data_IF_273541331378
#
_entry.id   IF_273541331378
#
_cell.length_a   1.000
_cell.length_b   1.000
_cell.length_c   1.000
_cell.angle_alpha   90.00
_cell.angle_beta   90.00
_cell.angle_gamma   90.00
#
_symmetry.space_group_name_H-M   'P 1'
#
loop_
_entity.id
_entity.type
_entity.pdbx_description
1 polymer ?
#
# COMPACT_ATOMS: atom_id res chain seq x y z
N UNK A 1 5.02 2.43 0.00
CA UNK A 1 6.39 2.36 -0.89
C UNK A 1 5.88 3.28 -2.29
N UNK A 2 7.15 3.35 -2.99
CA UNK A 2 7.22 3.96 -4.44
C UNK A 2 7.17 2.65 -5.04
N UNK A 3 5.92 3.27 -6.19
CA UNK A 3 5.77 2.22 -7.54
C UNK A 3 6.24 2.68 -8.68
N UNK A 4 7.18 2.46 -9.79
CA UNK A 4 7.37 2.73 -10.76
C UNK A 4 6.52 4.03 -11.65
N UNK A 5 6.88 5.07 -11.78
CA UNK A 5 6.13 5.97 -12.83
C UNK A 5 6.43 6.66 -13.73
N UNK A 6 6.58 6.95 -15.26
CA UNK A 6 7.32 7.19 -16.29
C UNK A 6 7.26 9.10 -15.95
N UNK A 7 6.26 9.55 -15.74
CA UNK A 7 6.47 11.08 -15.20
C UNK A 7 7.00 11.23 -13.99
N UNK A 8 6.52 10.91 -12.81
CA UNK A 8 6.93 11.14 -11.63
C UNK A 8 8.09 10.74 -10.79
N UNK A 9 8.77 9.50 -11.95
CA UNK A 9 9.78 8.48 -11.44
C UNK A 9 9.24 7.58 -10.29
N UNK A 10 8.47 7.86 -9.31
CA UNK A 10 7.41 7.06 -8.01
C UNK A 10 6.13 7.61 -8.04
N UNK A 11 5.69 6.70 -7.77
CA UNK A 11 4.07 7.30 -7.02
C UNK A 11 3.62 6.75 -5.84
N UNK A 12 2.67 7.31 -5.02
CA UNK A 12 2.59 6.44 -3.78
C UNK A 12 1.57 5.11 -4.06
N UNK A 13 2.16 3.91 -2.62
CA UNK A 13 1.57 3.09 -2.94
C UNK A 13 1.59 1.97 -1.83
N UNK A 14 0.14 1.57 -1.33
CA UNK A 14 -0.38 1.55 0.14
C UNK A 14 -0.69 -0.23 0.17
N UNK A 15 -0.47 -0.64 1.41
CA UNK A 15 -0.53 -2.51 1.67
C UNK A 15 -0.98 -1.89 3.16
N UNK A 16 -2.63 -2.60 3.22
CA UNK A 16 -3.27 -2.67 4.68
C UNK A 16 -3.28 -3.99 5.13
N UNK A 17 -3.64 -4.19 6.31
CA UNK A 17 -4.46 -5.27 6.84
C UNK A 17 -5.19 -4.55 7.93
N UNK A 18 -6.68 -5.66 7.30
CA UNK A 18 -7.64 -5.21 8.74
C UNK A 18 -7.18 -5.63 9.97
N UNK A 19 -8.47 -6.00 10.98
CA UNK A 19 -7.88 -6.51 12.37
C UNK A 19 -8.83 -7.91 11.85
N UNK A 20 -9.04 -8.91 12.63
CA UNK A 20 -9.47 -9.98 12.78
C UNK A 20 -11.02 -9.72 12.37
N UNK A 21 -11.99 -10.04 12.14
CA UNK A 21 -13.27 -9.91 12.08
C UNK A 21 -13.72 -8.49 10.91
N UNK A 22 -13.09 -7.53 11.06
CA UNK A 22 -13.30 -6.48 10.84
C UNK A 22 -13.32 -6.38 9.11
N UNK A 23 -14.06 -5.99 8.38
CA UNK A 23 -13.71 -5.58 7.15
C UNK A 23 -13.44 -3.70 6.96
N UNK A 24 -12.91 -3.38 5.62
CA UNK A 24 -11.95 -2.53 5.53
C UNK A 24 -11.98 -2.70 3.93
N UNK A 25 -12.90 -1.95 2.65
CA UNK A 25 -12.47 -2.20 1.04
C UNK A 25 -11.62 -1.08 1.01
N UNK A 26 -10.55 -1.11 -0.08
CA UNK A 26 -9.56 -0.01 -1.09
C UNK A 26 -9.92 0.76 -0.87
N UNK A 27 -11.05 1.02 -1.26
CA UNK A 27 -12.23 2.29 -1.54
C UNK A 27 -12.40 2.96 -0.34
N UNK A 28 -12.65 2.34 0.86
CA UNK A 28 -13.39 3.13 1.82
C UNK A 28 -12.19 3.96 2.72
N UNK A 29 -10.93 2.96 2.23
CA UNK A 29 -9.37 3.66 2.84
C UNK A 29 -9.12 4.75 2.16
N UNK A 30 -9.01 4.45 0.58
CA UNK A 30 -8.75 6.19 0.13
C UNK A 30 -9.63 6.85 0.19
N UNK A 31 -11.45 6.58 0.40
CA UNK A 31 -11.75 7.93 0.63
C UNK A 31 -11.93 8.47 1.89
N UNK A 32 -11.46 7.77 2.96
CA UNK A 32 -10.91 8.30 4.38
C UNK A 32 -9.90 9.50 4.09
N UNK A 33 -8.70 8.66 3.42
CA UNK A 33 -7.37 9.61 3.58
C UNK A 33 -8.19 10.70 2.49
N UNK A 34 -8.54 10.87 1.14
CA UNK A 34 -8.76 11.98 0.46
C UNK A 34 -9.38 13.05 1.23
N UNK A 35 -10.03 13.00 2.89
CA UNK A 35 -10.48 14.07 3.39
C UNK A 35 -9.24 14.43 4.21
N UNK A 36 -8.20 13.69 4.68
CA UNK A 36 -6.94 14.07 5.54
C UNK A 36 -5.72 14.43 5.59
N UNK A 37 -5.05 14.14 3.77
CA UNK A 37 -4.05 14.38 3.27
C UNK A 37 -4.28 15.14 1.93
N UNK A 38 -2.83 15.80 1.49
CA UNK A 38 -3.10 16.17 -0.03
C UNK A 38 -2.93 15.28 -1.03
N UNK A 39 -3.87 15.72 -2.13
CA UNK A 39 -4.17 14.55 -2.97
C UNK A 39 -2.74 14.18 -3.59
N UNK A 40 -1.68 14.23 -3.79
CA UNK A 40 -0.33 14.12 -4.29
C UNK A 40 -0.18 13.14 -3.15
N UNK A 41 -0.18 12.98 -2.04
CA UNK A 41 0.01 11.70 -1.15
C UNK A 41 -1.10 10.23 -1.22
N UNK A 42 -2.19 10.45 -2.02
CA UNK A 42 -3.00 9.61 -2.28
C UNK A 42 -2.26 8.38 -2.95
N UNK A 43 -2.42 7.21 -2.31
CA UNK A 43 -1.72 5.71 -2.85
C UNK A 43 -2.87 5.80 -4.28
N UNK A 44 -1.57 5.50 -5.06
CA UNK A 44 -2.34 5.14 -6.47
C UNK A 44 -3.11 4.20 -6.69
N UNK A 45 -2.46 2.80 -5.94
CA UNK A 45 -2.79 1.49 -5.33
C UNK A 45 -2.62 1.46 -3.91
N UNK A 46 -3.43 0.52 -3.67
CA UNK A 46 -3.62 -0.14 -2.43
C UNK A 46 -4.08 -1.28 -2.56
N UNK A 47 -3.52 -2.54 -1.74
CA UNK A 47 -3.89 -3.79 -1.76
C UNK A 47 -4.03 -4.21 0.20
N UNK A 48 -5.14 -4.65 -0.41
CA UNK A 48 -5.06 -5.87 1.17
C UNK A 48 -4.31 -6.82 1.65
N UNK A 49 -3.73 -6.73 2.51
CA UNK A 49 -3.41 -8.08 2.67
C UNK A 49 -4.36 -8.81 3.61
N UNK A 50 -4.06 -10.03 3.33
CA UNK A 50 -4.89 -11.36 4.01
C UNK A 50 -4.09 -11.79 5.00
N UNK A 51 -2.86 -11.80 4.65
CA UNK A 51 -1.82 -12.66 6.28
C UNK A 51 -1.10 -11.37 6.50
N UNK A 52 -0.08 -11.56 7.49
CA UNK A 52 0.41 -10.75 8.71
C UNK A 52 1.62 -10.18 7.09
N UNK A 53 1.91 -9.29 7.47
CA UNK A 53 2.82 -8.31 6.73
C UNK A 53 4.42 -9.12 7.21
N UNK A 54 4.88 -9.42 6.55
CA UNK A 54 6.48 -9.37 6.49
C UNK A 54 7.03 -8.93 7.19
N UNK A 55 8.05 -9.15 8.70
CA UNK A 55 8.68 -8.75 9.34
C UNK A 55 10.06 -9.05 9.71
N UNK A 56 10.52 -7.79 9.96
CA UNK A 56 12.43 -8.22 10.60
C UNK A 56 12.08 -9.11 11.76
N UNK A 57 13.52 -9.52 12.08
CA UNK A 57 13.63 -10.28 13.69
C UNK A 57 13.51 -9.32 14.12
N UNK A 58 13.54 -7.83 14.26
CA UNK A 58 13.19 -6.83 15.68
C UNK A 58 11.62 -6.48 15.02
N UNK A 59 11.04 -7.26 14.82
CA UNK A 59 9.59 -7.30 14.40
C UNK A 59 8.88 -5.79 13.60
N UNK A 60 10.19 -5.20 13.51
CA UNK A 60 9.19 -4.11 12.22
C UNK A 60 9.01 -5.08 11.09
N UNK A 61 7.41 -4.19 10.58
CA UNK A 61 7.61 -4.54 8.88
C UNK A 61 8.63 -4.20 8.23
N UNK A 62 8.73 -5.45 7.16
CA UNK A 62 9.87 -5.44 6.28
C UNK A 62 9.71 -4.98 4.96
N UNK A 63 9.71 -3.38 4.57
CA UNK A 63 9.30 -2.89 3.66
C UNK A 63 9.80 -3.18 2.44
N UNK A 64 11.16 -3.93 2.51
CA UNK A 64 11.54 -4.91 1.18
C UNK A 64 10.90 -5.71 0.47
N UNK A 65 10.31 -7.08 1.21
CA UNK A 65 10.06 -8.18 1.14
C UNK A 65 8.29 -7.73 0.82
N UNK A 66 7.99 -6.57 1.60
CA UNK A 66 6.42 -5.81 1.09
C UNK A 66 6.36 -5.02 -0.20
N UNK A 67 7.49 -4.64 -0.42
CA UNK A 67 7.22 -3.97 -2.05
C UNK A 67 7.64 -5.18 -2.77
N UNK A 68 8.66 -6.26 -2.82
CA UNK A 68 8.81 -7.07 -3.84
C UNK A 68 7.71 -8.05 -3.63
N UNK A 69 6.18 -8.74 -2.62
CA UNK A 69 5.49 -9.46 -2.82
C UNK A 69 4.48 -8.47 -3.72
N UNK A 70 4.02 -7.14 -3.71
CA UNK A 70 3.08 -6.58 -3.88
C UNK A 70 3.08 -5.96 -5.38
N UNK A 71 4.53 -5.41 -5.77
CA UNK A 71 4.78 -4.83 -6.68
C UNK A 71 4.78 -5.39 -8.14
N UNK A 72 5.07 -6.72 -8.04
CA UNK A 72 5.54 -7.79 -9.02
C UNK A 72 4.34 -7.94 -10.23
N UNK A 73 3.35 -7.58 -9.83
CA UNK A 73 2.22 -7.31 -10.69
C UNK A 73 1.37 -6.27 -10.98
N UNK A 74 2.35 -4.77 -10.52
CA UNK A 74 2.05 -3.54 -10.96
C UNK A 74 2.59 -3.60 -12.89
N UNK A 75 1.92 -3.53 -13.22
CA UNK A 75 2.16 -2.53 -14.93
C UNK A 75 1.97 -1.55 -14.73
N UNK A 76 2.84 -0.32 -14.76
CA UNK A 76 2.93 1.11 -14.78
C UNK A 76 1.57 0.95 -16.19
N UNK A 77 0.71 1.83 -16.04
CA UNK A 77 -0.47 2.30 -17.33
C UNK A 77 -0.04 3.93 -18.10
#
# INVERSE_FOLDING_TARGET
FGLPDERFGEVPAAVYMVRPGERLAPEELCDYLRKHIAAFKLPVHIWEAHEQLPRLGTQKVDKRTVKATYAKDYIAA
#
